data_IF_054590321220
#
_entry.id   IF_054590321220
#
_cell.length_a   1.000
_cell.length_b   1.000
_cell.length_c   1.000
_cell.angle_alpha   90.00
_cell.angle_beta   90.00
_cell.angle_gamma   90.00
#
_symmetry.space_group_name_H-M   'P 1'
#
loop_
_entity.id
_entity.type
_entity.pdbx_description
1 polymer ?
#
# COMPACT_ATOMS: atom_id res chain seq x y z
N UNK A 1 -16.97 -25.06 -6.32
CA UNK A 1 -16.91 -24.12 -7.68
C UNK A 1 -16.02 -23.39 -7.34
N UNK A 2 -14.98 -23.16 -8.93
CA UNK A 2 -13.78 -22.52 -8.05
C UNK A 2 -14.63 -21.00 -8.61
N UNK A 3 -14.27 -19.94 -7.96
CA UNK A 3 -14.39 -18.55 -8.08
C UNK A 3 -13.87 -17.89 -8.88
N UNK A 4 -14.62 -17.11 -9.78
CA UNK A 4 -13.66 -16.64 -10.98
C UNK A 4 -12.66 -16.08 -10.58
N UNK A 5 -11.54 -15.59 -10.93
CA UNK A 5 -10.55 -15.25 -10.08
C UNK A 5 -10.55 -13.50 -10.82
N UNK A 6 -10.04 -12.61 -10.12
CA UNK A 6 -10.60 -11.40 -10.12
C UNK A 6 -9.56 -11.01 -11.16
N UNK A 7 -9.80 -9.99 -12.56
CA UNK A 7 -9.27 -9.31 -13.30
C UNK A 7 -8.24 -8.17 -12.86
N UNK A 8 -7.26 -7.81 -13.49
CA UNK A 8 -6.11 -6.77 -13.09
C UNK A 8 -6.55 -5.49 -12.60
N UNK A 9 -8.25 -5.06 -13.64
CA UNK A 9 -8.60 -4.06 -13.21
C UNK A 9 -9.57 -3.89 -11.81
N UNK A 10 -10.00 -5.33 -11.55
CA UNK A 10 -10.92 -5.52 -10.09
C UNK A 10 -9.90 -5.44 -9.31
N UNK A 11 -8.42 -5.57 -9.27
CA UNK A 11 -7.30 -5.50 -8.14
C UNK A 11 -6.98 -4.27 -8.47
N UNK A 12 -7.04 -3.05 -9.30
CA UNK A 12 -6.62 -1.95 -9.38
C UNK A 12 -7.44 -0.99 -8.46
N UNK A 13 -8.81 -1.35 -9.26
CA UNK A 13 -10.32 -0.99 -8.17
C UNK A 13 -10.10 -1.44 -6.83
N UNK A 14 -9.52 -2.25 -6.38
CA UNK A 14 -9.53 -2.90 -4.85
C UNK A 14 -8.66 -2.10 -4.41
N UNK A 15 -7.44 -1.95 -4.68
CA UNK A 15 -6.08 -1.01 -4.29
C UNK A 15 -6.31 0.53 -3.98
N UNK A 16 -7.50 0.91 -5.42
CA UNK A 16 -7.90 2.74 -4.95
C UNK A 16 -8.76 2.69 -3.88
N UNK A 17 -10.14 2.09 -3.53
CA UNK A 17 -10.52 1.86 -2.72
C UNK A 17 -10.10 1.52 -0.97
N UNK A 18 -8.87 0.82 -1.06
CA UNK A 18 -8.14 0.81 -0.07
C UNK A 18 -7.76 2.17 0.32
N UNK A 19 -7.02 2.47 -0.51
CA UNK A 19 -5.77 3.81 -0.59
C UNK A 19 -7.39 4.98 -0.03
N UNK A 20 -8.31 5.02 -0.54
CA UNK A 20 -9.31 5.87 -0.02
C UNK A 20 -9.58 5.80 1.12
N UNK A 21 -10.09 4.48 1.62
CA UNK A 21 -10.51 4.05 3.14
C UNK A 21 -9.26 4.76 3.93
N UNK A 22 -7.95 4.76 3.50
CA UNK A 22 -6.87 5.25 4.62
C UNK A 22 -6.75 6.32 4.41
N UNK A 23 -7.31 7.13 3.18
CA UNK A 23 -7.50 8.69 3.41
C UNK A 23 -8.86 9.07 4.45
N UNK A 24 -9.79 8.37 4.27
CA UNK A 24 -11.21 8.35 4.92
C UNK A 24 -10.88 8.34 6.18
N UNK A 25 -10.28 7.62 7.01
CA UNK A 25 -9.80 7.18 8.35
C UNK A 25 -8.80 8.55 8.64
N UNK A 26 -8.25 9.06 7.92
CA UNK A 26 -6.68 10.26 7.72
C UNK A 26 -7.57 11.27 8.66
N UNK A 27 -6.43 12.26 9.89
CA UNK A 27 -7.38 13.40 10.70
C UNK A 27 -7.47 14.66 9.10
N UNK A 28 -8.57 15.05 9.38
CA UNK A 28 -9.13 15.57 10.45
C UNK A 28 -10.25 14.64 10.55
N UNK A 29 -10.28 14.17 10.06
CA UNK A 29 -11.55 13.07 9.62
C UNK A 29 -12.28 12.29 10.92
N UNK A 30 -13.13 12.26 11.30
CA UNK A 30 -13.66 11.50 12.80
C UNK A 30 -13.67 10.10 12.58
N UNK A 31 -13.72 9.56 10.92
CA UNK A 31 -13.60 7.61 10.38
C UNK A 31 -11.88 7.00 11.17
N UNK A 32 -11.76 7.04 11.92
CA UNK A 32 -10.43 6.60 12.53
C UNK A 32 -10.52 4.54 12.02
N UNK A 33 -11.45 4.52 12.31
CA UNK A 33 -11.91 3.15 12.07
C UNK A 33 -11.82 2.77 10.60
N UNK A 34 -11.71 3.34 9.78
CA UNK A 34 -11.46 3.21 8.41
C UNK A 34 -9.73 2.80 8.04
N UNK A 35 -8.97 3.09 8.98
CA UNK A 35 -7.84 2.78 8.98
C UNK A 35 -7.65 1.43 9.49
N UNK A 36 -8.34 1.02 10.30
CA UNK A 36 -7.95 -0.46 10.49
C UNK A 36 -8.48 -1.69 9.73
N UNK A 37 -9.32 -0.96 8.76
CA UNK A 37 -9.61 -1.61 7.48
C UNK A 37 -9.36 -1.42 5.99
N UNK A 38 -8.88 -0.38 6.04
CA UNK A 38 -8.14 0.21 5.09
C UNK A 38 -7.25 -1.09 3.96
N UNK A 39 -5.99 -1.55 5.15
CA UNK A 39 -5.22 -2.45 4.35
C UNK A 39 -6.20 -3.67 4.07
N UNK A 40 -7.17 -3.62 3.89
CA UNK A 40 -8.36 -5.03 4.13
C UNK A 40 -8.30 -5.20 2.28
N UNK A 41 -8.54 -4.29 1.45
CA UNK A 41 -8.66 -4.51 -0.08
C UNK A 41 -7.28 -4.60 -0.96
N UNK A 42 -6.04 -4.27 0.28
CA UNK A 42 -4.55 -4.83 -0.48
C UNK A 42 -4.62 -6.28 -0.04
N UNK A 43 -4.70 -6.43 1.20
CA UNK A 43 -4.19 -8.14 1.44
C UNK A 43 -5.77 -9.17 0.64
N UNK A 44 -6.62 -8.69 0.20
CA UNK A 44 -7.77 -9.46 -1.01
C UNK A 44 -7.25 -9.23 -1.97
N UNK A 45 -6.22 -8.09 -2.54
CA UNK A 45 -5.55 -8.11 -4.05
C UNK A 45 -4.40 -8.69 -3.70
N UNK A 46 -3.47 -9.06 -2.76
CA UNK A 46 -2.37 -9.85 -2.45
C UNK A 46 -2.64 -11.43 -2.34
N UNK A 47 -3.78 -11.81 -1.73
CA UNK A 47 -4.07 -13.03 -1.62
C UNK A 47 -4.77 -13.93 -3.05
N UNK A 48 -5.63 -12.49 -3.96
CA UNK A 48 -5.33 -13.44 -5.12
C UNK A 48 -4.47 -13.39 -6.06
N UNK A 49 -3.43 -12.61 -5.78
CA UNK A 49 -2.31 -12.73 -6.54
C UNK A 49 -1.64 -13.88 -6.66
N UNK A 50 -1.13 -14.46 -5.16
CA UNK A 50 -0.27 -15.12 -4.86
C UNK A 50 -1.39 -17.21 -5.32
N UNK A 51 -3.10 -16.54 -5.42
CA UNK A 51 -3.57 -18.04 -5.59
C UNK A 51 -3.24 -18.58 -7.39
N UNK A 52 -2.94 -17.10 -8.08
CA UNK A 52 -2.35 -17.25 -9.28
C UNK A 52 -1.69 -18.74 -9.91
N UNK A 53 -2.18 -19.28 -10.62
CA UNK A 53 -1.31 -20.54 -11.19
C UNK A 53 0.12 -20.68 -11.82
N UNK A 54 0.68 -19.20 -12.48
CA UNK A 54 1.45 -18.47 -12.57
C UNK A 54 1.93 -17.30 -11.93
N UNK A 55 3.43 -17.76 -11.65
CA UNK A 55 3.70 -15.83 -11.02
C UNK A 55 3.21 -14.83 -11.82
N UNK A 56 2.73 -13.93 -10.41
CA UNK A 56 2.49 -12.61 -10.65
C UNK A 56 4.00 -11.86 -11.01
N UNK A 57 3.80 -11.01 -12.11
CA UNK A 57 5.05 -10.63 -12.21
C UNK A 57 5.40 -9.42 -11.18
N UNK A 58 6.88 -9.20 -11.02
CA UNK A 58 6.76 -8.14 -9.75
C UNK A 58 6.44 -6.77 -10.18
N UNK A 59 6.44 -6.41 -11.22
CA UNK A 59 5.23 -5.62 -11.73
C UNK A 59 4.04 -5.26 -11.91
N UNK A 60 3.25 -6.57 -11.31
CA UNK A 60 1.97 -6.58 -11.17
C UNK A 60 1.71 -6.02 -9.63
N UNK A 61 2.81 -6.80 -8.88
CA UNK A 61 2.60 -6.66 -7.80
C UNK A 61 3.47 -5.33 -6.74
N UNK A 62 3.99 -4.68 -7.82
CA UNK A 62 4.49 -3.19 -7.97
C UNK A 62 3.58 -2.31 -8.23
N UNK A 63 3.05 -2.38 -9.19
CA UNK A 63 1.97 -2.03 -9.92
C UNK A 63 1.10 -1.43 -8.86
N UNK A 64 -0.13 -2.53 -8.64
CA UNK A 64 -1.46 -2.37 -7.31
C UNK A 64 -1.02 -1.99 -6.18
N UNK A 65 0.26 -2.44 -5.78
CA UNK A 65 0.50 -1.66 -4.57
C UNK A 65 1.08 0.24 -4.46
N UNK A 66 1.45 0.17 -5.36
CA UNK A 66 1.77 1.49 -5.86
C UNK A 66 0.58 2.62 -5.75
N UNK A 67 -0.27 1.76 -6.64
CA UNK A 67 -1.71 2.07 -6.73
C UNK A 67 -2.46 2.79 -5.80
N UNK A 68 -2.78 1.90 -4.27
CA UNK A 68 -3.10 1.87 -3.17
C UNK A 68 -2.25 2.63 -2.65
N UNK A 69 -0.84 3.00 -2.58
CA UNK A 69 -0.13 3.80 -1.37
C UNK A 69 -0.14 5.28 -2.09
N UNK A 70 -0.43 5.34 -3.60
CA UNK A 70 -0.51 6.43 -4.33
C UNK A 70 -1.64 7.32 -4.22
N UNK A 71 -2.30 6.54 -3.89
CA UNK A 71 -3.85 7.21 -4.08
C UNK A 71 -4.32 7.69 -2.41
N UNK A 72 -3.38 6.71 -1.37
CA UNK A 72 -3.81 6.92 -0.01
C UNK A 72 -2.95 8.57 -0.04
N UNK A 73 -1.78 9.06 -0.20
CA UNK A 73 -0.63 9.46 -0.25
C UNK A 73 -1.23 11.38 -0.93
N UNK A 74 -1.65 10.96 -2.42
CA UNK A 74 -2.74 11.93 -2.87
C UNK A 74 -3.99 13.14 -2.48
N UNK A 75 -4.39 11.70 -1.96
CA UNK A 75 -5.97 12.25 -1.44
C UNK A 75 -5.06 13.14 0.14
N UNK A 76 -4.21 12.41 0.80
CA UNK A 76 -4.15 12.62 2.48
C UNK A 76 -3.26 14.01 2.25
N UNK A 77 -2.21 14.24 1.17
CA UNK A 77 -1.40 15.40 1.33
C UNK A 77 -1.58 16.34 -0.12
N UNK A 78 -2.60 16.05 -0.80
CA UNK A 78 -2.23 17.05 -1.74
C UNK A 78 -2.31 18.48 -1.48
N UNK A 79 -2.67 18.82 -0.61
CA UNK A 79 -1.81 20.21 -0.04
C UNK A 79 -0.64 21.05 -0.27
N UNK A 80 0.00 20.23 -0.21
CA UNK A 80 1.55 20.21 -0.85
C UNK A 80 1.78 21.44 -2.13
N UNK A 81 1.09 21.04 -2.96
CA UNK A 81 0.72 21.75 -3.83
C UNK A 81 0.79 22.94 -4.10
N UNK A 82 -0.09 23.56 -3.38
CA UNK A 82 -0.42 24.75 -2.46
C UNK A 82 1.01 25.27 -2.48
N UNK A 83 2.22 24.83 -2.13
CA UNK A 83 3.36 25.30 -1.34
C UNK A 83 4.53 25.24 -2.45
N UNK A 84 4.46 24.48 -3.53
CA UNK A 84 5.39 23.67 -4.52
C UNK A 84 5.02 22.55 -5.33
N UNK A 85 4.33 22.84 -6.52
CA UNK A 85 4.35 22.03 -6.97
C UNK A 85 5.14 20.54 -7.29
N UNK A 86 6.08 21.28 -7.48
CA UNK A 86 7.20 20.20 -8.19
C UNK A 86 7.62 19.54 -6.83
N UNK A 87 7.63 19.99 -5.39
CA UNK A 87 8.00 19.23 -4.01
C UNK A 87 6.63 18.79 -3.94
N UNK A 88 5.23 18.63 -3.66
CA UNK A 88 3.97 18.12 -3.94
C UNK A 88 4.22 16.73 -4.91
N UNK A 89 4.74 16.80 -6.40
CA UNK A 89 4.91 15.84 -7.01
C UNK A 89 5.98 14.93 -6.70
N UNK A 90 7.09 15.81 -6.24
CA UNK A 90 8.11 14.36 -5.96
C UNK A 90 8.05 13.75 -4.44
N UNK A 91 7.28 14.63 -3.43
CA UNK A 91 7.23 13.84 -2.28
C UNK A 91 5.87 12.98 -2.14
N UNK A 92 4.46 13.10 -3.18
CA UNK A 92 3.70 12.20 -3.32
C UNK A 92 4.17 10.95 -3.79
N UNK A 93 5.20 11.04 -4.77
CA UNK A 93 5.28 9.98 -5.68
C UNK A 93 6.32 9.42 -5.08
N UNK A 94 7.72 9.93 -4.10
CA UNK A 94 8.91 9.22 -3.62
C UNK A 94 8.28 8.49 -2.40
N UNK A 95 7.23 8.87 -1.61
CA UNK A 95 6.69 8.13 -0.38
C UNK A 95 5.80 6.65 -0.95
N UNK A 96 5.28 7.29 -1.67
CA UNK A 96 4.09 5.60 -2.65
C UNK A 96 4.99 5.10 -3.21
N UNK A 97 6.21 5.11 -3.74
CA UNK A 97 7.18 4.51 -3.97
C UNK A 97 7.94 3.43 -2.82
N UNK A 98 8.64 4.08 -1.88
CA UNK A 98 9.40 3.89 -0.48
C UNK A 98 7.87 2.79 0.28
N UNK A 99 7.26 3.31 0.51
CA UNK A 99 5.87 2.32 0.83
C UNK A 99 5.52 0.93 0.18
N UNK A 100 5.92 0.61 -1.09
CA UNK A 100 5.67 -0.25 -1.52
C UNK A 100 6.68 -1.09 -0.95
N UNK A 101 7.88 -1.23 -0.65
CA UNK A 101 8.97 -1.66 -0.10
C UNK A 101 8.66 -2.67 0.90
N UNK A 102 8.02 -1.91 1.95
CA UNK A 102 7.72 -3.58 3.13
C UNK A 102 6.80 -4.50 2.38
N UNK A 103 5.65 -3.64 1.68
CA UNK A 103 4.78 -4.58 0.61
C UNK A 103 4.95 -5.68 0.11
N UNK A 104 6.40 -5.30 -0.89
CA UNK A 104 6.71 -6.06 -1.98
C UNK A 104 7.81 -7.57 -0.73
N UNK A 105 8.18 -6.78 0.16
CA UNK A 105 8.98 -7.56 1.16
C UNK A 105 8.26 -8.60 1.84
N UNK A 106 7.09 -8.54 2.41
CA UNK A 106 6.01 -8.85 2.66
C UNK A 106 5.44 -10.09 1.58
N UNK A 107 5.33 -9.95 0.63
CA UNK A 107 4.75 -10.94 -0.55
C UNK A 107 5.63 -11.86 -0.62
N UNK A 108 6.78 -11.57 -0.99
CA UNK A 108 7.81 -12.43 -0.98
C UNK A 108 8.21 -13.44 0.18
N UNK A 109 8.41 -13.07 1.29
CA UNK A 109 7.99 -13.40 2.78
C UNK A 109 6.89 -14.72 2.67
N UNK A 110 5.66 -14.17 2.29
CA UNK A 110 4.58 -15.11 2.39
C UNK A 110 4.64 -16.18 1.40
N UNK A 111 5.13 -15.94 0.34
CA UNK A 111 5.05 -16.86 -0.88
C UNK A 111 6.09 -17.67 -0.17
N UNK A 112 7.10 -17.44 0.13
CA UNK A 112 8.18 -18.56 0.39
C UNK A 112 8.65 -19.27 1.60
N UNK A 113 7.30 -18.46 3.00
CA UNK A 113 7.38 -19.25 4.34
C UNK A 113 6.02 -19.40 4.48
N UNK A 114 4.63 -19.23 3.74
CA UNK A 114 3.14 -19.64 3.95
C UNK A 114 2.76 -18.53 4.52
N UNK A 115 1.37 -18.57 4.93
CA UNK A 115 0.75 -17.24 5.19
C UNK A 115 0.76 -16.77 6.40
N UNK A 116 1.10 -17.24 7.84
CA UNK A 116 1.48 -17.31 8.99
C UNK A 116 2.75 -15.90 9.09
N UNK A 117 4.19 -16.77 8.56
CA UNK A 117 5.57 -15.82 9.40
C UNK A 117 5.04 -14.55 7.70
N UNK A 118 4.00 -14.59 6.57
CA UNK A 118 3.51 -13.87 5.92
C UNK A 118 2.89 -12.49 6.66
N UNK A 119 2.13 -12.57 7.08
CA UNK A 119 1.05 -11.89 8.03
C UNK A 119 2.02 -10.85 9.09
N UNK A 120 2.99 -11.55 10.12
CA UNK A 120 3.85 -11.27 10.56
C UNK A 120 4.82 -10.40 10.28
N UNK A 121 5.48 -11.11 9.17
CA UNK A 121 6.37 -10.26 8.15
C UNK A 121 6.10 -8.46 7.76
N UNK A 122 4.55 -8.27 7.43
CA UNK A 122 4.63 -7.06 7.15
C UNK A 122 4.01 -6.70 8.45
N UNK A 123 3.67 -6.53 9.50
CA UNK A 123 4.08 -6.27 10.53
C UNK A 123 5.71 -5.78 10.75
N UNK A 124 6.62 -6.63 11.19
CA UNK A 124 7.90 -6.41 11.22
C UNK A 124 8.48 -5.15 9.95
N UNK A 125 8.26 -5.56 9.34
CA UNK A 125 8.53 -4.93 8.14
C UNK A 125 8.35 -3.36 7.91
N UNK A 126 6.60 -3.21 7.95
CA UNK A 126 6.04 -1.49 7.97
C UNK A 126 6.42 -1.09 9.51
N UNK A 127 6.86 -1.34 10.27
CA UNK A 127 7.12 -0.93 11.41
C UNK A 127 8.74 -0.53 11.09
N UNK A 128 9.49 -1.94 10.70
CA UNK A 128 11.09 -1.05 10.33
C UNK A 128 10.70 -0.35 9.60
N UNK A 129 9.83 0.07 8.00
CA UNK A 129 9.66 0.98 7.35
C UNK A 129 9.66 2.23 8.18
N UNK A 130 8.48 2.37 9.26
CA UNK A 130 8.56 3.57 9.91
C UNK A 130 9.30 4.13 10.61
N UNK A 131 10.11 3.28 11.62
CA UNK A 131 11.52 3.74 12.31
C UNK A 131 12.66 4.33 11.45
N UNK A 132 12.36 4.00 9.90
CA UNK A 132 13.54 4.35 9.34
C UNK A 132 13.05 5.48 8.91
N UNK A 133 12.31 5.46 8.12
CA UNK A 133 11.17 6.67 7.43
C UNK A 133 11.34 7.80 8.28
N UNK A 134 11.15 8.12 9.70
CA UNK A 134 11.36 8.98 10.93
C UNK A 134 12.91 9.14 11.00
N UNK A 135 13.95 8.60 10.99
CA UNK A 135 15.31 9.05 11.25
C UNK A 135 16.15 9.71 9.50
N UNK A 136 15.50 8.89 8.79
CA UNK A 136 16.35 9.40 7.57
C UNK A 136 16.04 10.87 6.99
N UNK A 137 17.35 11.55 5.97
CA UNK A 137 17.12 12.87 5.79
C UNK A 137 15.83 12.76 4.46
N UNK A 138 15.16 11.78 4.38
CA UNK A 138 13.80 12.32 3.61
C UNK A 138 12.65 11.88 4.25
N UNK A 139 13.03 12.36 5.66
CA UNK A 139 11.59 11.51 6.69
C UNK A 139 10.21 12.14 6.65
N UNK A 140 9.22 11.46 6.00
CA UNK A 140 8.08 11.96 5.86
C UNK A 140 7.48 10.93 6.97
N UNK A 141 7.48 11.13 8.02
CA UNK A 141 6.19 10.62 8.93
C UNK A 141 5.22 11.05 9.46
N UNK A 142 4.27 11.71 8.19
CA UNK A 142 2.86 12.09 8.35
C UNK A 142 2.01 10.95 8.24
N UNK A 143 2.62 9.63 7.16
CA UNK A 143 1.45 8.55 6.73
C UNK A 143 2.18 7.21 7.57
#
# INVERSE_FOLDING_TARGET
>A
MSNPRLSISQLAGLSVTGGFLMWAGWPPSPAFICLFIGFVPLLVVEDELQKRALPPTGWQLFGVGFLFFLTWNALTTWWIWNASPGGAIFAIVTNSLVMCIPYLLYFRTKRLLGAQPGYISLIVYWVGFEFLHYKWELAWPWL
#
